data_IF_491191346806
#
_entry.id   IF_491191346806
#
_cell.length_a   1.000
_cell.length_b   1.000
_cell.length_c   1.000
_cell.angle_alpha   90.00
_cell.angle_beta   90.00
_cell.angle_gamma   90.00
#
_symmetry.space_group_name_H-M   'P 1'
#
loop_
_entity.id
_entity.type
_entity.pdbx_description
1 polymer ?
#
# COMPACT_ATOMS: atom_id res chain seq x y z
N UNK A 1 7.16 11.54 -19.01
CA UNK A 1 6.15 11.57 -17.61
C UNK A 1 6.38 12.53 -17.02
N UNK A 2 5.27 13.80 -17.17
CA UNK A 2 5.73 14.68 -15.71
C UNK A 2 5.99 14.18 -14.65
N UNK A 3 6.59 14.29 -13.66
CA UNK A 3 6.69 13.95 -12.09
C UNK A 3 5.56 14.01 -11.48
N UNK A 4 5.13 12.79 -10.81
CA UNK A 4 3.68 12.71 -9.98
C UNK A 4 3.74 13.99 -9.26
N UNK A 5 4.83 14.27 -8.60
CA UNK A 5 5.36 15.43 -7.24
C UNK A 5 5.51 16.18 -7.83
N UNK A 6 5.41 17.37 -8.29
CA UNK A 6 6.58 18.42 -9.19
C UNK A 6 7.22 19.49 -8.18
N UNK A 7 6.63 19.96 -6.52
CA UNK A 7 6.97 20.23 -5.79
C UNK A 7 7.75 19.65 -4.72
N UNK A 8 7.99 17.72 -4.76
CA UNK A 8 8.80 17.61 -3.87
C UNK A 8 10.01 17.36 -4.13
N UNK A 9 11.10 16.80 -4.01
CA UNK A 9 11.93 16.03 -4.00
C UNK A 9 12.51 14.87 -4.82
N UNK A 10 13.17 14.86 -6.07
CA UNK A 10 13.20 13.44 -6.68
C UNK A 10 13.02 12.28 -6.15
N UNK A 11 12.21 11.42 -6.04
CA UNK A 11 11.98 9.75 -5.50
C UNK A 11 13.70 9.41 -5.39
N UNK A 12 14.39 9.06 -6.43
CA UNK A 12 15.61 8.64 -6.24
C UNK A 12 16.56 9.31 -4.89
N UNK A 13 16.25 10.38 -4.50
CA UNK A 13 17.12 10.82 -3.43
C UNK A 13 16.13 10.82 -2.25
N UNK A 14 15.22 10.36 -2.31
CA UNK A 14 14.40 10.29 -0.97
C UNK A 14 14.67 8.86 -0.85
N UNK A 15 14.75 8.62 0.58
CA UNK A 15 14.67 6.90 1.63
C UNK A 15 13.23 6.81 1.84
N UNK A 16 12.43 7.89 2.04
CA UNK A 16 10.75 7.46 2.19
C UNK A 16 10.40 8.72 2.10
N UNK A 17 9.06 8.79 1.49
CA UNK A 17 8.17 8.50 0.96
C UNK A 17 6.85 8.74 1.46
N UNK A 18 5.78 9.63 2.30
CA UNK A 18 4.97 9.97 2.55
C UNK A 18 3.90 10.16 1.96
N UNK A 19 2.68 9.26 1.95
CA UNK A 19 1.52 9.67 1.35
C UNK A 19 0.42 9.96 2.65
N UNK A 20 0.17 11.04 3.02
CA UNK A 20 -1.04 11.42 3.72
C UNK A 20 -2.67 11.30 3.04
N UNK A 21 -3.29 11.20 3.70
CA UNK A 21 -5.02 11.68 3.89
C UNK A 21 -5.38 12.69 4.49
N UNK A 22 -6.45 13.18 3.81
CA UNK A 22 -7.29 14.45 4.59
C UNK A 22 -8.41 13.62 5.60
N UNK A 23 -8.74 12.63 5.20
CA UNK A 23 -9.63 11.81 6.10
C UNK A 23 -9.40 10.34 5.58
N UNK A 24 -9.74 9.58 7.00
CA UNK A 24 -9.52 8.28 7.11
C UNK A 24 -10.93 7.29 5.80
N UNK A 25 -10.26 6.77 5.56
CA UNK A 25 -11.47 5.84 4.38
C UNK A 25 -12.04 6.41 3.26
N UNK A 26 -11.48 7.33 2.86
CA UNK A 26 -11.23 8.08 1.82
C UNK A 26 -10.88 6.99 0.36
N UNK A 27 -11.87 6.63 -0.66
CA UNK A 27 -11.44 5.39 -1.23
C UNK A 27 -10.66 6.02 -2.82
N UNK A 28 -10.90 7.06 -3.02
CA UNK A 28 -10.03 8.19 -3.78
C UNK A 28 -8.38 8.24 -3.38
N UNK A 29 -8.10 8.41 -1.83
CA UNK A 29 -6.87 8.71 -1.23
C UNK A 29 -6.12 7.39 -1.39
N UNK A 30 -7.27 6.03 -0.90
CA UNK A 30 -6.83 4.67 -1.54
C UNK A 30 -6.29 4.20 -2.71
N UNK A 31 -7.20 4.06 -3.53
CA UNK A 31 -6.81 4.38 -5.09
C UNK A 31 -5.22 4.72 -5.23
N UNK A 32 -5.74 6.30 -4.98
CA UNK A 32 -4.28 6.58 -5.38
C UNK A 32 -2.95 5.99 -4.32
N UNK A 33 -2.73 5.91 -2.86
CA UNK A 33 -1.47 4.63 -2.55
C UNK A 33 -1.36 3.70 -3.51
N UNK A 34 -2.42 2.82 -4.12
CA UNK A 34 -1.79 2.02 -5.09
C UNK A 34 -1.22 2.32 -6.34
N UNK A 35 -1.64 3.63 -6.94
CA UNK A 35 -1.09 4.00 -8.33
C UNK A 35 0.02 4.97 -8.10
N UNK A 36 0.49 5.18 -6.79
CA UNK A 36 1.48 5.77 -6.53
C UNK A 36 2.53 4.69 -5.89
N UNK A 37 2.51 3.87 -5.55
CA UNK A 37 3.24 2.71 -4.33
C UNK A 37 3.81 2.32 -5.91
N UNK A 38 2.83 1.89 -6.84
CA UNK A 38 3.41 0.32 -8.23
C UNK A 38 4.46 1.57 -8.49
N UNK A 39 4.09 2.47 -9.10
CA UNK A 39 5.08 3.14 -9.95
C UNK A 39 6.88 3.73 -8.80
N UNK A 40 6.43 3.43 -7.79
CA UNK A 40 7.76 3.77 -6.68
C UNK A 40 8.18 2.71 -6.41
N UNK A 41 7.46 1.25 -6.60
CA UNK A 41 8.00 -0.02 -6.57
C UNK A 41 8.96 -0.57 -7.69
N UNK A 42 8.25 -0.42 -8.70
CA UNK A 42 8.77 -0.31 -10.36
C UNK A 42 9.85 -0.03 -10.81
N UNK A 43 9.57 1.74 -10.65
CA UNK A 43 10.81 2.56 -10.75
C UNK A 43 11.68 3.02 -9.86
N UNK A 44 11.33 2.78 -8.64
CA UNK A 44 12.72 3.66 -8.05
C UNK A 44 12.68 2.58 -6.57
N UNK A 45 12.56 1.41 -7.00
CA UNK A 45 13.04 0.37 -6.02
C UNK A 45 12.34 0.44 -4.41
N UNK A 46 11.32 0.44 -4.50
CA UNK A 46 10.33 0.83 -3.15
C UNK A 46 9.90 -0.81 -2.96
N UNK A 47 10.15 -1.03 -1.43
CA UNK A 47 10.01 -2.52 -1.40
C UNK A 47 9.18 -2.22 0.08
N UNK A 48 9.06 -1.66 0.56
CA UNK A 48 7.92 -1.72 1.83
C UNK A 48 6.98 -0.49 1.70
N UNK A 49 5.81 -0.92 2.05
CA UNK A 49 4.73 0.35 2.03
C UNK A 49 4.44 0.02 4.18
N UNK A 50 4.31 1.03 4.54
CA UNK A 50 4.02 1.25 6.12
C UNK A 50 2.74 1.94 6.24
N UNK A 51 2.05 1.15 6.69
CA UNK A 51 0.22 1.27 7.24
C UNK A 51 0.08 1.64 8.68
N UNK A 52 -0.36 2.67 8.89
CA UNK A 52 -1.01 2.65 10.42
C UNK A 52 -1.60 1.91 10.63
N UNK A 53 -1.52 0.92 11.39
CA UNK A 53 -2.28 -0.97 11.97
C UNK A 53 -1.94 -1.45 13.11
N UNK A 54 -2.64 -2.49 13.50
CA UNK A 54 -1.95 -3.06 14.66
C UNK A 54 -0.38 -3.83 13.67
N UNK A 55 0.52 -4.32 14.70
CA UNK A 55 1.39 -4.93 14.05
C UNK A 55 1.54 -6.11 13.64
N UNK A 56 0.56 -6.93 14.36
CA UNK A 56 0.14 -8.69 14.52
C UNK A 56 -0.87 -8.38 12.87
N UNK A 57 -1.69 -7.78 12.98
CA UNK A 57 -2.49 -7.72 11.93
C UNK A 57 -1.65 -7.65 10.22
N UNK A 58 -0.98 -6.40 10.42
CA UNK A 58 -0.03 -6.19 9.71
C UNK A 58 0.86 -7.24 8.89
N UNK A 59 1.33 -8.04 10.07
CA UNK A 59 2.15 -9.21 9.65
C UNK A 59 1.26 -10.34 9.30
N UNK A 60 -0.24 -10.34 9.08
CA UNK A 60 -0.57 -11.37 8.61
C UNK A 60 -0.97 -10.39 7.06
N UNK A 61 -1.18 -9.40 6.94
CA UNK A 61 -0.94 -8.92 5.14
C UNK A 61 0.15 -9.05 4.52
N UNK A 62 1.65 -9.18 5.77
CA UNK A 62 2.94 -9.10 4.84
C UNK A 62 3.24 -11.06 4.70
N UNK A 63 2.68 -12.06 5.94
CA UNK A 63 1.98 -13.13 5.09
C UNK A 63 0.99 -13.25 3.60
N UNK A 64 0.65 -12.82 3.68
CA UNK A 64 -0.24 -12.60 2.47
C UNK A 64 0.63 -12.59 1.28
N UNK A 65 1.08 -11.22 1.03
CA UNK A 65 1.79 -11.25 -0.36
C UNK A 65 3.29 -11.71 -0.96
N UNK A 66 3.68 -12.29 0.82
CA UNK A 66 4.34 -13.19 0.29
C UNK A 66 3.85 -14.64 0.24
N UNK A 67 2.81 -15.04 0.04
CA UNK A 67 2.25 -16.30 -0.98
C UNK A 67 1.40 -16.56 0.31
N UNK A 68 0.89 -17.07 1.21
CA UNK A 68 0.40 -17.30 2.50
C UNK A 68 -0.87 -17.39 1.67
N UNK A 69 -1.86 -18.66 2.41
CA UNK A 69 -3.31 -18.91 1.79
C UNK A 69 -3.86 -17.38 2.43
N UNK A 70 -5.27 -17.92 1.94
CA UNK A 70 -6.33 -16.81 2.61
C UNK A 70 -6.86 -15.83 1.40
N UNK A 71 -7.73 -15.00 1.45
CA UNK A 71 -7.93 -13.88 0.85
C UNK A 71 -7.32 -13.02 0.85
N UNK A 72 -7.41 -11.48 -0.03
CA UNK A 72 -6.45 -10.05 0.90
C UNK A 72 -8.14 -9.64 1.92
N UNK A 73 -8.94 -9.91 1.73
CA UNK A 73 -10.21 -9.52 2.63
C UNK A 73 -9.82 -9.85 4.13
N UNK A 74 -9.45 -11.18 4.10
CA UNK A 74 -9.22 -11.84 5.61
C UNK A 74 -7.90 -10.97 6.12
N UNK A 75 -6.79 -11.01 5.56
CA UNK A 75 -5.65 -10.31 5.57
C UNK A 75 -5.83 -9.11 6.58
N UNK A 76 -6.51 -8.13 5.35
CA UNK A 76 -6.74 -6.73 5.76
C UNK A 76 -7.70 -6.66 7.09
N UNK A 77 -8.76 -7.75 7.50
CA UNK A 77 -9.45 -7.50 8.66
C UNK A 77 -8.70 -7.82 9.47
N UNK A 78 -8.16 -8.66 9.52
CA UNK A 78 -6.80 -8.83 10.72
C UNK A 78 -5.83 -7.24 11.51
N UNK A 79 -6.14 -6.41 10.57
CA UNK A 79 -5.57 -5.36 10.90
C UNK A 79 -6.42 -4.24 12.48
N UNK A 80 -7.67 -4.69 12.23
CA UNK A 80 -8.93 -4.28 13.16
C UNK A 80 -9.16 -3.08 12.56
N UNK A 81 -9.06 -2.54 11.44
CA UNK A 81 -9.51 -1.17 11.23
C UNK A 81 -10.50 -1.18 9.68
N UNK A 82 -11.62 -0.61 10.35
CA UNK A 82 -12.39 -0.47 9.60
C UNK A 82 -12.12 -0.08 7.86
N UNK A 83 -11.36 0.95 8.19
CA UNK A 83 -11.01 2.13 7.21
C UNK A 83 -10.44 1.24 5.74
N UNK A 84 -9.64 0.15 6.63
CA UNK A 84 -9.06 -0.92 5.41
C UNK A 84 -10.07 -1.92 4.96
N UNK A 85 -11.19 -1.92 4.85
CA UNK A 85 -11.97 -3.03 4.99
C UNK A 85 -12.44 -2.28 3.62
N UNK A 86 -12.02 -2.09 2.27
CA UNK A 86 -12.43 -1.48 0.97
C UNK A 86 -11.59 -2.33 -0.21
N UNK A 87 -12.33 -2.28 -1.22
CA UNK A 87 -11.86 -3.02 -2.59
C UNK A 87 -10.45 -2.19 -3.21
N UNK A 88 -10.21 -0.52 -2.78
CA UNK A 88 -9.25 -0.10 -3.22
C UNK A 88 -8.07 -0.69 -2.14
N UNK A 89 -8.20 -0.93 -0.97
CA UNK A 89 -7.04 -1.81 -0.36
C UNK A 89 -7.07 -3.09 -0.06
N UNK A 90 -8.03 -4.03 -1.18
CA UNK A 90 -7.79 -5.28 -1.69
C UNK A 90 -6.94 -5.10 -2.82
N UNK A 91 -7.45 -4.43 -3.62
CA UNK A 91 -6.83 -4.32 -4.95
C UNK A 91 -4.95 -3.77 -4.73
N UNK A 92 -4.85 -2.87 -3.70
CA UNK A 92 -3.44 -2.90 -3.50
C UNK A 92 -2.75 -4.17 -2.94
N UNK A 93 -3.18 -4.83 -1.87
CA UNK A 93 -2.12 -6.10 -1.71
C UNK A 93 -2.44 -7.00 -2.54
N UNK A 94 -3.38 -7.64 -3.37
CA UNK A 94 -3.40 -8.23 -4.03
C UNK A 94 -2.70 -7.78 -5.58
N UNK A 95 -2.49 -6.52 -5.96
CA UNK A 95 -0.76 -6.44 -6.62
C UNK A 95 0.27 -6.88 -5.90
N UNK A 96 0.41 -6.35 -4.64
CA UNK A 96 1.70 -6.70 -4.18
C UNK A 96 1.92 -8.34 -3.97
N UNK A 97 0.72 -8.55 -3.91
CA UNK A 97 1.02 -10.20 -3.87
C UNK A 97 1.43 -10.88 -5.42
N UNK A 98 0.78 -10.28 -6.24
CA UNK A 98 1.05 -10.87 -7.61
C UNK A 98 2.62 -10.14 -8.02
N UNK A 99 2.91 -9.05 -7.65
CA UNK A 99 4.33 -8.21 -7.67
C UNK A 99 5.16 -9.46 -7.15
N UNK A 100 4.99 -10.10 -6.06
CA UNK A 100 6.17 -11.31 -5.26
C UNK A 100 5.90 -12.05 -6.32
N UNK A 101 4.73 -12.78 -6.82
CA UNK A 101 4.97 -14.16 -7.27
C UNK A 101 6.03 -14.21 -8.38
#
# INVERSE_FOLDING_TARGET
MPPLFPSLRSPDEAQIVALGEATHGNREFQQLWLDVFQVLAEKYGVRAFALEGDFGGCEAINRHIHGAGGTAAEALSATGFAIYRTEEMENLVEWMRDYNA
#
